data_IF_730907627097
#
_entry.id   IF_730907627097
#
_cell.length_a   1.000
_cell.length_b   1.000
_cell.length_c   1.000
_cell.angle_alpha   90.00
_cell.angle_beta   90.00
_cell.angle_gamma   90.00
#
_symmetry.space_group_name_H-M   'P 1'
#
loop_
_entity.id
_entity.type
_entity.pdbx_description
1 polymer ?
#
# COMPACT_ATOMS: atom_id res chain seq x y z
N UNK A 1 5.09 38.93 -31.82
CA UNK A 1 5.49 38.58 -30.27
C UNK A 1 4.12 37.38 -29.38
N UNK A 2 4.56 36.28 -30.07
CA UNK A 2 3.39 34.77 -29.73
C UNK A 2 3.87 33.70 -29.59
N UNK A 3 5.39 33.56 -29.39
CA UNK A 3 6.28 32.17 -29.08
C UNK A 3 6.66 32.17 -27.74
N UNK A 4 6.21 32.60 -27.00
CA UNK A 4 6.54 32.34 -25.17
C UNK A 4 5.01 31.53 -24.61
N UNK A 5 4.07 31.59 -24.97
CA UNK A 5 2.93 30.97 -24.46
C UNK A 5 3.00 29.57 -24.36
N UNK A 6 3.20 28.70 -25.45
CA UNK A 6 3.32 27.56 -25.84
C UNK A 6 3.92 26.39 -24.38
N UNK A 7 5.08 26.98 -24.40
CA UNK A 7 6.28 25.79 -23.71
C UNK A 7 5.42 25.73 -22.01
N UNK A 8 4.55 26.89 -21.41
CA UNK A 8 4.52 26.81 -19.91
C UNK A 8 3.26 25.76 -19.68
N UNK A 9 2.26 25.96 -20.81
CA UNK A 9 1.39 24.97 -20.90
C UNK A 9 1.48 23.48 -20.82
N UNK A 10 2.44 23.76 -21.59
CA UNK A 10 3.08 22.30 -22.11
C UNK A 10 3.59 21.29 -20.65
N UNK A 11 4.21 22.41 -19.61
CA UNK A 11 4.52 21.79 -19.00
C UNK A 11 3.85 21.66 -17.33
N UNK A 12 2.88 22.65 -17.35
CA UNK A 12 2.15 22.40 -16.63
C UNK A 12 1.40 21.17 -16.65
N UNK A 13 0.82 20.79 -17.47
CA UNK A 13 0.18 19.66 -18.14
C UNK A 13 1.10 18.23 -18.13
N UNK A 14 2.15 18.17 -18.16
CA UNK A 14 3.16 17.09 -17.88
C UNK A 14 3.22 16.87 -16.61
N UNK A 15 3.51 17.89 -15.04
CA UNK A 15 3.22 18.24 -14.23
C UNK A 15 2.23 17.48 -13.43
N UNK A 16 1.17 18.23 -13.62
CA UNK A 16 -0.31 17.50 -13.27
C UNK A 16 -0.27 16.07 -13.83
N UNK A 17 -0.03 15.58 -14.82
CA UNK A 17 0.03 13.52 -15.69
C UNK A 17 1.21 12.74 -14.74
N UNK A 18 2.03 13.33 -14.10
CA UNK A 18 2.78 12.96 -12.94
C UNK A 18 2.31 12.66 -11.29
N UNK A 19 1.69 13.61 -11.37
CA UNK A 19 1.48 14.09 -9.90
C UNK A 19 0.03 13.10 -9.83
N UNK A 20 -1.11 13.19 -11.47
CA UNK A 20 -2.08 11.71 -10.95
C UNK A 20 -1.34 10.36 -11.12
N UNK A 21 -0.51 10.19 -11.67
CA UNK A 21 0.52 8.68 -11.87
C UNK A 21 0.84 8.65 -10.13
N UNK A 22 1.38 9.42 -9.80
CA UNK A 22 2.15 9.38 -8.35
C UNK A 22 0.86 8.93 -7.14
N UNK A 23 -0.44 9.37 -7.39
CA UNK A 23 -1.65 9.47 -6.57
C UNK A 23 -2.19 7.90 -6.81
N UNK A 24 -1.88 7.34 -8.19
CA UNK A 24 -2.51 6.06 -8.52
C UNK A 24 -1.58 5.18 -8.21
N UNK A 25 -0.82 5.33 -8.07
CA UNK A 25 0.09 4.69 -7.68
C UNK A 25 0.77 4.29 -6.11
N UNK A 26 0.44 5.45 -5.47
CA UNK A 26 -0.06 5.34 -4.02
C UNK A 26 -1.09 4.74 -3.84
N UNK A 27 -2.02 5.15 -4.10
CA UNK A 27 -3.14 3.94 -4.31
C UNK A 27 -2.95 2.80 -4.77
N UNK A 28 -2.61 2.23 -5.61
CA UNK A 28 -2.06 0.76 -5.58
C UNK A 28 -1.59 0.13 -4.69
N UNK A 29 -0.48 0.69 -3.98
CA UNK A 29 0.76 -0.08 -2.90
C UNK A 29 -0.42 0.21 -2.07
N UNK A 30 -1.24 1.37 -1.42
CA UNK A 30 -1.99 1.36 -0.33
C UNK A 30 -3.32 0.23 -0.48
N UNK A 31 -3.59 0.28 -1.09
CA UNK A 31 -4.58 -1.34 -1.73
C UNK A 31 -4.17 -2.34 -1.46
N UNK A 32 -3.00 -2.44 -1.95
CA UNK A 32 -2.17 -3.75 -2.17
C UNK A 32 -1.46 -3.98 -0.05
N UNK A 33 -1.53 -3.29 0.30
CA UNK A 33 -1.19 -2.89 2.51
C UNK A 33 -2.39 -4.02 2.51
N UNK A 34 -3.20 -3.14 2.59
CA UNK A 34 -4.89 -3.64 3.44
C UNK A 34 -5.42 -4.64 2.75
N UNK A 35 -5.09 -5.28 1.66
CA UNK A 35 -5.82 -6.14 0.92
C UNK A 35 -5.61 -8.03 1.53
N UNK A 36 -3.98 -8.06 1.85
CA UNK A 36 -3.68 -9.26 3.12
C UNK A 36 -5.14 -9.75 4.31
N UNK A 37 -4.88 -8.53 4.77
CA UNK A 37 -5.60 -8.58 6.39
C UNK A 37 -7.17 -9.03 5.98
N UNK A 38 -7.44 -8.01 4.63
CA UNK A 38 -9.13 -8.46 4.42
C UNK A 38 -9.17 -10.20 4.00
N UNK A 39 -8.82 -10.20 3.17
CA UNK A 39 -8.17 -11.77 2.83
C UNK A 39 -8.45 -12.58 3.80
N UNK A 40 -7.62 -12.59 4.71
CA UNK A 40 -7.51 -13.31 6.24
C UNK A 40 -8.87 -13.40 7.03
N UNK A 41 -9.47 -12.18 6.85
CA UNK A 41 -10.49 -12.19 7.59
C UNK A 41 -11.52 -12.67 6.89
N UNK A 42 -11.84 -12.66 5.34
CA UNK A 42 -12.95 -13.36 4.70
C UNK A 42 -12.67 -15.27 4.95
N UNK A 43 -11.19 -15.20 4.79
CA UNK A 43 -10.89 -16.62 5.07
C UNK A 43 -11.14 -17.03 6.41
N UNK A 44 -11.21 -16.38 7.54
CA UNK A 44 -12.03 -16.94 8.82
C UNK A 44 -13.04 -16.97 9.01
N UNK A 45 -13.94 -16.27 8.27
CA UNK A 45 -15.05 -15.83 7.79
C UNK A 45 -15.71 -17.52 7.31
N UNK A 46 -14.99 -17.79 6.33
CA UNK A 46 -14.62 -19.12 5.21
C UNK A 46 -14.96 -20.57 6.05
N UNK A 47 -13.71 -20.27 7.01
CA UNK A 47 -13.57 -21.79 7.98
C UNK A 47 -13.99 -22.08 8.79
N UNK A 48 -15.36 -20.89 9.54
CA UNK A 48 -16.23 -21.22 10.50
C UNK A 48 -17.21 -21.53 9.91
N UNK A 49 -17.43 -21.18 8.66
CA UNK A 49 -19.13 -21.56 8.91
C UNK A 49 -19.42 -21.76 7.45
N UNK A 50 -19.85 -23.21 7.57
CA UNK A 50 -19.84 -24.07 5.65
C UNK A 50 -21.59 -23.98 5.25
N UNK A 51 -21.76 -23.03 4.88
CA UNK A 51 -23.69 -22.26 3.84
C UNK A 51 -23.14 -22.03 2.76
N UNK A 52 -24.31 -21.67 1.92
CA UNK A 52 -24.37 -21.08 0.52
C UNK A 52 -23.51 -19.66 0.57
N UNK A 53 -23.67 -19.28 1.13
CA UNK A 53 -23.65 -17.55 1.97
C UNK A 53 -22.01 -17.51 1.38
N UNK A 54 -21.20 -18.51 1.98
CA UNK A 54 -19.82 -18.78 1.83
C UNK A 54 -19.84 -18.87 0.12
N UNK A 55 -20.56 -19.11 -0.99
CA UNK A 55 -19.89 -19.26 -2.23
C UNK A 55 -19.56 -18.24 -2.81
N UNK A 56 -20.62 -16.80 -2.28
CA UNK A 56 -20.32 -15.62 -3.06
C UNK A 56 -19.05 -14.75 -2.10
N UNK A 57 -18.64 -15.43 -1.01
CA UNK A 57 -17.52 -14.86 -0.42
C UNK A 57 -16.56 -15.52 -0.42
N UNK A 58 -16.13 -16.48 -1.09
CA UNK A 58 -15.70 -17.35 -1.81
C UNK A 58 -15.33 -16.96 -3.60
N UNK A 59 -16.14 -16.24 -3.94
CA UNK A 59 -16.08 -15.31 -5.33
C UNK A 59 -15.52 -13.92 -5.13
N UNK A 60 -15.56 -14.04 -3.79
CA UNK A 60 -15.20 -12.40 -3.18
C UNK A 60 -13.76 -12.84 -3.70
N UNK A 61 -13.32 -13.67 -2.50
CA UNK A 61 -11.81 -13.61 -2.00
C UNK A 61 -11.47 -14.37 -3.58
N UNK A 62 -12.26 -14.54 -4.57
CA UNK A 62 -11.22 -15.52 -5.70
C UNK A 62 -11.35 -14.66 -6.55
N UNK A 63 -12.82 -13.20 -6.47
CA UNK A 63 -12.24 -12.26 -7.75
C UNK A 63 -11.28 -11.59 -7.21
N UNK A 64 -11.31 -11.13 -6.18
CA UNK A 64 -9.68 -10.30 -5.67
C UNK A 64 -8.15 -11.04 -5.43
N UNK A 65 -8.42 -12.66 -5.38
CA UNK A 65 -7.15 -13.64 -5.72
C UNK A 65 -7.39 -13.49 -6.84
N UNK A 66 -7.87 -13.49 -8.10
CA UNK A 66 -7.70 -13.22 -9.21
C UNK A 66 -6.80 -12.11 -10.00
N UNK A 67 -6.78 -11.28 -9.05
CA UNK A 67 -6.62 -9.51 -9.78
C UNK A 67 -5.27 -9.62 -8.97
N UNK A 68 -4.97 -10.49 -7.77
CA UNK A 68 -3.70 -10.47 -7.42
C UNK A 68 -2.71 -11.21 -7.88
N UNK A 69 -3.54 -12.17 -8.49
CA UNK A 69 -2.84 -13.29 -9.22
C UNK A 69 -2.43 -13.17 -10.98
N UNK A 70 -3.40 -12.59 -11.46
CA UNK A 70 -3.09 -12.45 -12.71
C UNK A 70 -1.49 -11.75 -13.07
N UNK A 71 -1.21 -11.01 -12.02
CA UNK A 71 -0.12 -10.28 -11.94
C UNK A 71 0.92 -11.03 -11.34
N UNK A 72 0.93 -11.41 -10.93
CA UNK A 72 1.75 -12.51 -9.89
C UNK A 72 1.89 -14.03 -10.65
N UNK A 73 1.28 -14.13 -11.69
CA UNK A 73 0.88 -15.26 -12.34
C UNK A 73 1.72 -14.99 -13.85
N UNK A 74 1.55 -14.12 -14.05
CA UNK A 74 2.44 -13.12 -15.35
C UNK A 74 3.36 -12.98 -15.11
N UNK A 75 4.33 -13.08 -13.64
CA UNK A 75 5.51 -12.62 -13.13
C UNK A 75 6.02 -13.82 -13.12
N UNK A 76 5.46 -15.01 -12.48
CA UNK A 76 5.89 -16.11 -12.27
C UNK A 76 5.94 -16.95 -13.67
N UNK A 77 5.19 -16.44 -14.17
CA UNK A 77 4.86 -17.86 -15.65
C UNK A 77 6.05 -17.18 -16.77
N UNK A 78 6.63 -15.97 -16.37
CA UNK A 78 7.94 -15.38 -17.01
C UNK A 78 9.45 -15.53 -16.42
N UNK A 79 9.09 -15.83 -15.18
CA UNK A 79 10.08 -16.11 -14.69
C UNK A 79 10.91 -14.96 -13.98
N UNK A 80 10.47 -13.51 -14.27
CA UNK A 80 11.26 -12.37 -14.59
C UNK A 80 9.90 -11.09 -13.81
N UNK A 81 10.93 -11.06 -12.79
CA UNK A 81 10.40 -10.17 -11.32
C UNK A 81 10.26 -8.79 -11.98
N UNK A 82 10.21 -8.13 -13.74
CA UNK A 82 10.00 -7.32 -14.28
C UNK A 82 8.21 -7.27 -14.55
N UNK A 83 7.36 -6.73 -14.29
CA UNK A 83 5.71 -6.43 -14.67
C UNK A 83 6.08 -6.08 -16.03
N UNK A 84 5.68 -7.00 -16.83
CA UNK A 84 5.44 -6.83 -18.25
C UNK A 84 3.90 -5.85 -18.68
N UNK A 85 3.49 -5.27 -18.14
CA UNK A 85 2.32 -4.36 -18.38
C UNK A 85 2.99 -3.40 -19.88
N UNK A 86 2.53 -4.13 -20.58
CA UNK A 86 2.73 -3.79 -22.15
C UNK A 86 1.10 -2.79 -22.30
N UNK A 87 0.96 -1.79 -22.16
CA UNK A 87 -0.20 -1.17 -22.56
C UNK A 87 -1.58 -0.55 -21.47
N UNK A 88 -1.24 -0.92 -20.47
CA UNK A 88 -2.55 -0.21 -19.64
C UNK A 88 -1.60 1.22 -18.88
N UNK A 89 -2.31 1.91 -19.04
CA UNK A 89 -2.14 3.26 -18.16
C UNK A 89 -2.22 3.07 -16.77
N UNK A 90 -1.15 3.48 -15.77
CA UNK A 90 -1.16 3.49 -14.47
C UNK A 90 -2.73 4.05 -13.89
N UNK A 91 -2.84 4.67 -14.42
CA UNK A 91 -4.32 5.07 -14.06
C UNK A 91 -5.53 4.43 -14.20
N UNK A 92 -5.55 3.49 -15.25
CA UNK A 92 -6.60 2.58 -15.27
C UNK A 92 -6.49 1.45 -14.51
N UNK A 93 -4.96 0.96 -14.24
CA UNK A 93 -4.75 0.24 -13.12
C UNK A 93 -4.97 0.58 -11.63
N UNK A 94 -4.78 1.88 -11.32
CA UNK A 94 -5.47 1.86 -9.54
C UNK A 94 -6.55 2.14 -9.69
N UNK A 95 -7.20 2.67 -10.96
CA UNK A 95 -9.13 3.23 -10.97
C UNK A 95 -9.42 1.36 -10.90
N UNK A 96 -8.81 -0.01 -12.10
CA UNK A 96 -8.98 -1.09 -11.44
C UNK A 96 -8.80 -1.07 -9.87
N UNK A 97 -8.07 -1.44 -9.58
CA UNK A 97 -7.79 -1.63 -8.07
C UNK A 97 -8.58 -1.11 -6.96
N UNK A 98 -8.56 0.28 -7.16
CA UNK A 98 -9.42 1.10 -6.17
C UNK A 98 -10.92 0.25 -6.57
N UNK A 99 -11.68 0.30 -8.10
CA UNK A 99 -13.06 -0.09 -8.00
C UNK A 99 -13.09 -1.76 -7.76
N UNK A 100 -12.09 -2.53 -7.23
CA UNK A 100 -12.42 -3.53 -6.91
C UNK A 100 -11.84 -3.75 -5.09
N UNK A 101 -11.38 -2.55 -4.54
CA UNK A 101 -11.08 -2.85 -3.51
C UNK A 101 -12.75 -2.15 -3.10
N UNK A 102 -13.25 -0.80 -3.91
CA UNK A 102 -14.36 -0.42 -3.17
C UNK A 102 -15.80 -1.93 -2.90
N UNK A 103 -15.47 -2.67 -4.52
CA UNK A 103 -16.25 -3.92 -5.06
C UNK A 103 -16.38 -4.98 -3.80
N UNK A 104 -14.94 -5.10 -3.61
CA UNK A 104 -14.23 -5.91 -2.42
C UNK A 104 -15.12 -5.25 -0.80
N UNK A 105 -14.99 -4.26 -0.51
CA UNK A 105 -15.74 -3.66 0.83
C UNK A 105 -16.86 -4.25 0.76
N UNK A 106 -17.66 -3.53 -0.18
CA UNK A 106 -19.24 -3.40 -0.43
C UNK A 106 -19.89 -5.19 -0.87
N UNK A 107 -18.98 -6.26 -1.09
CA UNK A 107 -19.61 -7.44 -1.19
C UNK A 107 -19.06 -7.82 0.20
N UNK A 108 -17.76 -7.71 0.97
CA UNK A 108 -17.21 -8.25 2.17
C UNK A 108 -18.84 -7.82 3.31
N UNK A 109 -19.69 -6.53 3.51
CA UNK A 109 -20.50 -6.38 4.18
C UNK A 109 -21.95 -6.74 3.78
N UNK A 110 -22.06 -7.09 2.44
CA UNK A 110 -23.32 -7.57 2.20
C UNK A 110 -23.09 -9.43 3.05
N UNK A 111 -21.95 -9.60 2.58
CA UNK A 111 -21.52 -11.25 3.17
C UNK A 111 -21.87 -11.43 5.22
N UNK A 112 -21.16 -10.44 5.22
CA UNK A 112 -21.25 -10.24 6.73
C UNK A 112 -22.74 -9.82 7.46
N UNK A 113 -23.05 -9.04 7.04
CA UNK A 113 -24.53 -8.87 7.10
C UNK A 113 -25.93 -10.21 6.96
N UNK A 114 -25.67 -11.05 5.98
CA UNK A 114 -26.53 -11.85 5.01
C UNK A 114 -25.59 -13.45 6.45
N UNK A 115 -24.53 -13.11 6.74
CA UNK A 115 -24.20 -14.96 7.83
C UNK A 115 -25.10 -14.52 9.20
N UNK A 116 -24.77 -13.32 9.44
CA UNK A 116 -25.59 -12.78 11.04
C UNK A 116 -26.89 -12.82 11.44
N UNK A 117 -27.17 -14.66 11.52
CA UNK A 117 -28.43 -14.92 11.80
C UNK A 117 -29.27 -14.33 12.93
N UNK A 118 -28.43 -13.36 14.16
CA UNK A 118 -29.15 -13.16 15.30
C UNK A 118 -29.82 -11.72 15.54
N UNK A 119 -28.99 -11.15 14.37
CA UNK A 119 -28.70 -9.55 13.93
C UNK A 119 -29.89 -8.56 14.43
N UNK A 120 -30.16 -7.71 15.37
CA UNK A 120 -31.21 -6.57 15.35
C UNK A 120 -30.65 -5.69 14.51
N UNK A 121 -31.63 -5.36 13.12
CA UNK A 121 -31.50 -4.67 12.32
C UNK A 121 -31.54 -3.20 12.64
N UNK A 122 -29.63 -2.95 13.06
CA UNK A 122 -29.03 -1.62 12.49
C UNK A 122 -29.34 -1.17 10.95
N UNK A 123 -28.97 0.14 10.76
CA UNK A 123 -29.25 0.70 9.82
C UNK A 123 -27.76 0.02 8.72
N UNK A 124 -28.01 -0.26 7.66
CA UNK A 124 -26.89 -1.13 6.72
C UNK A 124 -26.12 -0.31 6.30
N UNK A 125 -26.25 1.07 6.33
CA UNK A 125 -25.38 2.13 6.44
C UNK A 125 -24.06 2.05 6.64
N UNK A 126 -24.31 1.71 8.03
CA UNK A 126 -23.25 1.72 9.21
C UNK A 126 -22.17 1.01 9.20
N UNK A 127 -22.75 -0.45 8.59
CA UNK A 127 -21.60 -1.23 8.61
C UNK A 127 -20.50 -1.60 7.14
N UNK A 128 -21.13 -0.79 6.40
CA UNK A 128 -20.27 -0.40 5.20
C UNK A 128 -19.12 0.92 5.62
N UNK A 129 -19.91 1.70 6.30
CA UNK A 129 -18.80 2.98 6.72
C UNK A 129 -17.83 2.25 7.39
N UNK A 130 -18.29 1.42 8.81
CA UNK A 130 -16.90 0.79 9.43
C UNK A 130 -16.12 -0.54 8.44
N UNK A 131 -16.80 -0.54 7.74
CA UNK A 131 -15.48 -1.45 6.86
C UNK A 131 -14.88 -0.83 6.01
N UNK A 132 -15.67 0.32 5.56
CA UNK A 132 -14.71 1.60 4.70
C UNK A 132 -13.47 2.16 5.42
N UNK A 133 -13.76 2.98 6.91
CA UNK A 133 -13.03 3.00 7.79
C UNK A 133 -11.94 2.34 8.25
N UNK A 134 -12.43 0.81 8.42
CA UNK A 134 -10.89 0.08 8.17
C UNK A 134 -10.44 -0.16 7.24
N UNK A 135 -10.50 -0.37 5.67
CA UNK A 135 -9.78 -0.46 4.70
C UNK A 135 -8.93 1.10 4.71
N UNK A 136 -9.53 2.27 5.15
CA UNK A 136 -8.84 3.46 4.98
C UNK A 136 -7.50 3.75 6.69
N UNK A 137 -7.91 3.03 7.38
CA UNK A 137 -7.09 2.61 8.40
C UNK A 137 -5.99 2.03 7.81
N UNK A 138 -5.72 1.02 7.40
CA UNK A 138 -4.83 -0.04 7.02
C UNK A 138 -3.70 0.87 5.54
N UNK A 139 -4.49 1.24 4.38
CA UNK A 139 -4.18 1.68 3.33
C UNK A 139 -3.76 3.27 3.75
N UNK A 140 -4.28 3.62 4.18
CA UNK A 140 -3.42 5.80 5.03
C UNK A 140 -2.01 5.80 4.65
N UNK A 141 -1.29 4.60 6.18
CA UNK A 141 0.23 5.39 5.89
C UNK A 141 0.71 4.51 4.45
N UNK A 142 0.79 3.69 4.28
CA UNK A 142 1.50 3.21 2.89
C UNK A 142 1.38 4.11 1.83
N UNK A 143 -0.34 4.64 1.68
CA UNK A 143 -0.76 5.72 0.55
C UNK A 143 0.35 7.03 1.21
N UNK A 144 0.47 7.47 2.21
CA UNK A 144 0.40 9.07 2.80
C UNK A 144 2.40 8.80 2.25
N UNK A 145 3.07 7.53 2.85
CA UNK A 145 4.49 7.05 2.26
C UNK A 145 4.69 7.09 0.78
N UNK A 146 4.20 6.75 0.13
CA UNK A 146 4.37 6.49 -1.37
C UNK A 146 4.14 7.64 -1.93
N UNK A 147 3.29 8.77 -1.32
CA UNK A 147 2.94 9.94 -2.27
C UNK A 147 4.09 10.77 -1.79
N UNK A 148 4.46 10.95 -0.80
CA UNK A 148 5.66 11.51 0.02
C UNK A 148 6.85 11.12 -0.75
N UNK A 149 7.33 9.90 -1.01
CA UNK A 149 8.22 9.68 -2.10
C UNK A 149 8.55 9.81 -3.32
N UNK A 150 6.82 10.09 -4.03
CA UNK A 150 6.95 10.34 -5.12
C UNK A 150 7.18 12.25 -5.11
N UNK A 151 6.95 12.69 -4.20
CA UNK A 151 7.18 14.36 -4.17
C UNK A 151 8.37 14.52 -3.70
N UNK A 152 9.28 13.89 -3.44
CA UNK A 152 10.54 13.68 -2.87
C UNK A 152 11.57 13.51 -4.21
N UNK A 153 10.91 13.26 -5.48
CA UNK A 153 11.20 13.00 -6.58
C UNK A 153 11.36 14.98 -7.12
N UNK A 154 9.95 15.30 -6.94
CA UNK A 154 9.92 16.58 -7.54
C UNK A 154 10.82 17.89 -6.69
N UNK A 155 11.26 18.52 -7.71
CA UNK A 155 12.77 19.57 -7.27
C UNK A 155 12.30 20.46 -7.07
N UNK A 156 11.14 21.08 -5.94
CA UNK A 156 10.56 22.17 -5.69
C UNK A 156 10.31 22.30 -3.94
N UNK A 157 11.09 23.39 -3.77
CA UNK A 157 10.78 23.41 -2.29
C UNK A 157 9.58 23.80 -1.74
N UNK A 158 8.31 23.83 -2.78
CA UNK A 158 6.97 23.79 -2.71
C UNK A 158 6.40 22.10 -2.69
N UNK A 159 7.01 21.06 -2.63
CA UNK A 159 6.55 19.75 -1.91
C UNK A 159 6.98 19.48 -1.00
N UNK A 160 7.72 20.12 -0.03
CA UNK A 160 8.49 19.76 0.94
C UNK A 160 7.22 19.71 2.18
N UNK A 161 6.24 19.91 2.13
CA UNK A 161 4.92 20.24 3.19
C UNK A 161 4.46 18.78 2.92
N UNK A 162 4.18 17.90 1.51
CA UNK A 162 4.36 16.84 1.35
C UNK A 162 5.23 15.57 2.03
N UNK A 163 5.86 16.04 2.40
CA UNK A 163 7.07 15.17 4.00
C UNK A 163 6.55 14.90 5.39
N UNK A 164 5.59 15.91 5.43
CA UNK A 164 4.88 15.74 6.41
C UNK A 164 3.60 14.91 6.46
N UNK A 165 3.10 14.02 5.32
CA UNK A 165 1.99 13.92 4.87
C UNK A 165 2.09 11.95 5.58
N UNK A 166 2.73 11.32 5.53
CA UNK A 166 2.95 10.76 6.24
C UNK A 166 2.88 10.30 7.99
N UNK A 167 3.23 11.34 8.54
CA UNK A 167 3.11 11.91 10.08
C UNK A 167 2.07 12.33 10.46
N UNK A 168 1.18 13.10 9.66
CA UNK A 168 -0.07 13.46 9.28
C UNK A 168 -0.83 12.56 9.55
N UNK A 169 -1.01 11.20 8.86
CA UNK A 169 -1.68 10.41 8.38
C UNK A 169 -1.35 9.64 10.02
N UNK A 170 -0.37 9.40 10.33
CA UNK A 170 -0.05 8.08 11.37
C UNK A 170 -0.43 8.81 12.67
N UNK A 171 -0.41 9.98 13.05
CA UNK A 171 -1.40 11.10 14.24
C UNK A 171 -2.90 11.17 13.84
N UNK A 172 -3.02 11.08 12.66
CA UNK A 172 -5.00 11.03 12.47
C UNK A 172 -5.44 9.06 12.97
N UNK A 173 -4.31 8.08 12.05
CA UNK A 173 -4.49 7.00 12.56
C UNK A 173 -5.09 6.74 14.33
N UNK A 174 -4.16 7.23 14.89
CA UNK A 174 -3.75 7.39 16.48
C UNK A 174 -5.27 8.13 16.91
N UNK A 175 -5.82 9.27 16.35
CA UNK A 175 -6.69 9.98 17.04
C UNK A 175 -7.79 9.93 16.63
N UNK A 176 -8.20 9.20 15.43
CA UNK A 176 -9.23 8.47 14.91
C UNK A 176 -9.84 7.04 15.16
N UNK A 177 -9.00 6.17 15.50
CA UNK A 177 -9.10 4.97 15.56
C UNK A 177 -8.79 4.38 16.60
N UNK A 178 -8.36 5.54 18.01
CA UNK A 178 -8.30 5.60 19.28
C UNK A 178 -6.91 4.54 19.36
N UNK A 179 -6.15 4.16 18.37
CA UNK A 179 -4.62 2.88 18.90
C UNK A 179 -4.22 3.01 20.24
N UNK A 180 -4.14 1.73 20.51
CA UNK A 180 -3.65 2.11 21.98
C UNK A 180 -1.73 2.28 21.81
N UNK A 181 -1.17 2.75 22.91
CA UNK A 181 0.09 3.69 22.49
C UNK A 181 1.20 2.38 21.91
N UNK A 182 0.79 0.74 22.23
CA UNK A 182 1.32 -0.34 21.98
C UNK A 182 1.36 -0.44 20.28
N UNK A 183 -0.20 -0.17 19.74
CA UNK A 183 0.15 -0.15 18.84
C UNK A 183 0.73 0.88 17.69
N UNK A 184 0.41 1.93 18.65
CA UNK A 184 1.05 3.26 17.74
C UNK A 184 2.78 2.73 17.66
N UNK A 185 3.45 2.75 19.06
CA UNK A 185 4.86 2.41 18.76
C UNK A 185 5.20 1.23 17.78
N UNK A 186 4.32 0.31 17.97
CA UNK A 186 4.59 -1.13 17.31
C UNK A 186 4.10 -0.78 15.46
N UNK A 187 3.43 0.07 14.96
CA UNK A 187 3.32 0.61 13.83
C UNK A 187 4.28 1.69 13.38
N UNK A 188 4.37 2.70 13.99
CA UNK A 188 5.13 4.01 13.38
C UNK A 188 6.51 3.85 13.49
N UNK A 189 7.20 3.45 14.82
CA UNK A 189 8.75 3.38 14.28
C UNK A 189 8.92 2.63 13.34
N UNK A 190 8.62 1.20 12.60
CA UNK A 190 8.71 0.63 11.27
C UNK A 190 8.54 1.66 10.10
N UNK A 191 7.40 1.86 10.36
CA UNK A 191 6.67 3.02 9.44
C UNK A 191 7.48 3.93 8.67
N UNK A 192 7.95 4.60 10.10
CA UNK A 192 9.33 6.16 10.04
C UNK A 192 10.24 5.68 9.36
N UNK A 193 10.94 4.55 10.29
CA UNK A 193 12.24 3.99 9.20
C UNK A 193 12.42 3.69 7.47
N UNK A 194 10.85 2.75 7.60
CA UNK A 194 10.76 2.61 5.98
C UNK A 194 10.40 4.04 5.43
N UNK A 195 9.68 4.99 5.70
CA UNK A 195 9.49 6.65 5.01
C UNK A 195 11.00 6.90 4.62
N UNK A 196 11.88 6.92 6.37
CA UNK A 196 12.89 7.81 5.71
C UNK A 196 13.85 6.97 5.03
N UNK A 197 14.22 5.51 5.27
CA UNK A 197 14.99 4.86 4.28
C UNK A 197 15.03 4.84 2.96
N UNK A 198 13.29 4.91 2.42
CA UNK A 198 12.98 5.07 1.08
C UNK A 198 13.27 6.04 0.41
N UNK A 199 12.91 7.52 1.41
CA UNK A 199 13.05 8.36 0.87
C UNK A 199 14.42 8.99 0.31
N UNK A 200 15.41 8.77 1.40
CA UNK A 200 16.92 8.42 1.09
C UNK A 200 17.17 7.95 0.06
N UNK A 201 16.66 6.67 -0.69
CA UNK A 201 16.74 5.23 -1.31
C UNK A 201 16.37 6.11 -2.90
N UNK A 202 15.34 6.58 -2.84
CA UNK A 202 14.18 7.02 -4.04
C UNK A 202 15.61 8.85 -4.04
N UNK A 203 15.78 9.24 -3.54
CA UNK A 203 16.55 10.81 -3.28
C UNK A 203 18.01 10.28 -3.81
N UNK A 204 18.44 9.47 -4.20
CA UNK A 204 19.86 9.19 -4.31
C UNK A 204 19.42 8.35 -5.90
N UNK A 205 18.71 7.51 -6.18
CA UNK A 205 18.35 7.31 -7.79
C UNK A 205 16.88 6.89 -7.84
N UNK A 206 16.62 7.37 -8.67
CA UNK A 206 14.84 7.26 -9.39
C UNK A 206 15.22 7.00 -10.69
N UNK A 207 14.92 5.51 -10.91
CA UNK A 207 14.88 4.75 -11.98
C UNK A 207 13.60 3.94 -11.87
N UNK A 208 13.58 2.67 -12.88
CA UNK A 208 12.80 1.68 -12.90
C UNK A 208 12.52 0.46 -11.36
N UNK A 209 13.75 0.48 -11.05
CA UNK A 209 14.00 -0.48 -10.07
C UNK A 209 13.74 0.11 -8.29
N UNK A 210 13.48 1.59 -8.55
CA UNK A 210 13.77 2.20 -6.71
C UNK A 210 12.49 1.98 -6.66
N UNK A 211 11.27 1.24 -6.82
CA UNK A 211 10.25 0.64 -6.06
C UNK A 211 10.36 -0.93 -5.37
N UNK A 212 11.19 -1.42 -6.22
CA UNK A 212 11.36 -2.75 -5.82
C UNK A 212 13.20 -2.65 -4.71
N UNK A 213 13.70 -1.39 -4.76
CA UNK A 213 14.72 -1.06 -3.53
C UNK A 213 13.92 -0.71 -2.46
N UNK A 214 12.83 -0.14 -2.53
CA UNK A 214 12.08 0.56 -1.33
C UNK A 214 11.24 -1.10 -0.81
N UNK A 215 10.86 -1.45 -2.03
CA UNK A 215 10.29 -2.84 -1.00
C UNK A 215 11.44 -4.13 -0.33
N UNK A 216 12.31 -4.14 -1.01
CA UNK A 216 13.78 -4.58 0.08
C UNK A 216 13.63 -3.98 1.60
N UNK A 217 13.78 -2.64 1.36
CA UNK A 217 14.15 -1.73 2.48
C UNK A 217 13.02 -2.12 3.40
N UNK A 218 11.62 -1.87 2.61
CA UNK A 218 11.11 -2.38 3.74
C UNK A 218 10.60 -3.90 3.88
N UNK A 219 10.79 -5.16 3.51
CA UNK A 219 10.95 -5.92 4.27
C UNK A 219 12.15 -5.88 5.21
N UNK A 220 13.38 -5.79 5.07
CA UNK A 220 14.54 -5.41 5.89
C UNK A 220 14.21 -5.17 7.28
N UNK A 221 13.53 -3.56 6.89
CA UNK A 221 12.61 -3.15 8.19
C UNK A 221 11.68 -4.12 8.69
N UNK A 222 10.82 -4.41 8.35
CA UNK A 222 9.95 -5.34 8.98
C UNK A 222 10.07 -6.22 9.67
N UNK A 223 11.13 -7.09 8.99
CA UNK A 223 11.87 -8.49 9.31
C UNK A 223 12.90 -8.48 10.50
N UNK A 224 13.74 -6.82 10.40
CA UNK A 224 14.16 -6.55 11.60
C UNK A 224 13.52 -6.31 12.99
N UNK A 225 12.57 -5.59 13.05
CA UNK A 225 11.49 -4.86 13.67
C UNK A 225 10.80 -6.03 14.27
N UNK A 226 10.26 -7.27 13.72
CA UNK A 226 10.13 -8.64 14.12
C UNK A 226 10.76 -9.23 15.00
N UNK A 227 11.74 -9.48 14.36
CA UNK A 227 13.26 -10.28 15.23
C UNK A 227 13.54 -9.40 16.30
N UNK A 228 14.11 -8.11 16.29
CA UNK A 228 14.01 -7.40 17.74
C UNK A 228 13.07 -7.36 18.91
N UNK A 229 11.57 -7.36 18.28
CA UNK A 229 10.58 -7.62 19.08
C UNK A 229 10.49 -8.99 19.72
N UNK A 230 10.68 -10.31 18.72
CA UNK A 230 10.94 -11.26 19.88
C UNK A 230 12.33 -11.13 20.69
N UNK A 231 13.12 -10.66 19.92
CA UNK A 231 14.12 -11.00 21.00
C UNK A 231 14.28 -9.95 22.26
N UNK A 232 13.29 -9.39 22.53
CA UNK A 232 13.25 -8.16 23.43
C UNK A 232 11.75 -8.72 24.26
N UNK A 233 10.75 -9.28 23.55
CA UNK A 233 10.06 -10.23 24.43
C UNK A 233 10.71 -12.04 24.95
N UNK A 234 11.67 -12.18 24.44
CA UNK A 234 12.51 -13.37 25.50
C UNK A 234 13.12 -12.74 26.42
N UNK A 235 13.61 -11.71 26.04
CA UNK A 235 14.40 -10.70 27.23
C UNK A 235 14.28 -10.70 28.37
N UNK A 236 12.78 -10.42 28.34
CA UNK A 236 11.58 -9.69 29.31
C UNK A 236 11.10 -10.86 29.97
N UNK A 237 11.18 -12.23 29.38
CA UNK A 237 10.46 -13.62 29.46
C UNK A 237 11.53 -13.95 30.64
N UNK A 238 12.50 -13.84 29.88
CA UNK A 238 13.76 -14.45 30.97
C UNK A 238 14.26 -13.88 32.43
N UNK A 239 14.02 -12.46 32.20
CA UNK A 239 13.98 -11.32 33.16
C UNK A 239 12.76 -11.38 34.81
N UNK A 240 11.58 -12.58 34.29
CA UNK A 240 10.65 -12.98 35.04
C UNK A 240 9.74 -11.44 35.43
N UNK A 241 10.36 -10.37 34.44
CA UNK A 241 9.54 -8.97 34.84
C UNK A 241 7.72 -9.54 34.52
N UNK A 242 6.70 -9.23 34.97
CA UNK A 242 5.92 -8.58 34.72
C UNK A 242 5.71 -7.40 33.55
N UNK A 243 6.47 -7.65 32.60
CA UNK A 243 6.47 -6.62 31.51
C UNK A 243 5.56 -7.20 30.30
N UNK A 244 4.74 -5.66 29.84
CA UNK A 244 4.17 -5.46 29.12
C UNK A 244 4.10 -6.17 27.71
N UNK A 245 3.17 -7.25 27.45
CA UNK A 245 3.41 -7.95 26.17
C UNK A 245 3.69 -6.67 24.80
N UNK A 246 5.18 -6.82 24.08
CA UNK A 246 5.32 -6.11 22.75
C UNK A 246 3.94 -6.31 21.73
N UNK A 247 3.86 -7.45 21.51
CA UNK A 247 3.40 -7.70 20.19
C UNK A 247 2.19 -8.84 21.09
N UNK A 248 0.83 -8.82 20.88
CA UNK A 248 -0.18 -9.89 21.14
C UNK A 248 0.26 -10.69 20.04
N UNK A 249 -0.31 -11.96 19.58
CA UNK A 249 -0.28 -12.97 18.65
C UNK A 249 -0.88 -12.29 17.49
N UNK A 250 -2.49 -11.91 17.72
CA UNK A 250 -3.00 -11.25 16.95
C UNK A 250 -2.36 -9.92 16.25
N UNK A 251 -2.40 -9.25 16.77
CA UNK A 251 -1.08 -7.73 16.73
C UNK A 251 -0.36 -8.26 15.27
N UNK A 252 0.74 -9.39 16.26
CA UNK A 252 2.17 -9.29 15.14
C UNK A 252 1.41 -9.84 13.88
N UNK A 253 0.23 -10.76 13.72
CA UNK A 253 0.24 -11.35 12.44
C UNK A 253 -0.13 -9.73 11.95
N UNK A 254 -1.51 -9.45 11.93
CA UNK A 254 -1.88 -8.40 11.45
C UNK A 254 -1.08 -7.84 11.01
N UNK A 255 0.27 -6.99 11.55
CA UNK A 255 1.62 -6.34 11.15
C UNK A 255 2.52 -6.82 9.85
N UNK A 256 2.34 -8.76 10.23
CA UNK A 256 3.05 -9.36 9.47
C UNK A 256 2.37 -9.26 8.09
N UNK A 257 0.82 -9.75 7.83
CA UNK A 257 0.38 -9.41 6.80
C UNK A 257 0.27 -7.60 6.32
N UNK A 258 0.24 -7.09 6.83
CA UNK A 258 0.04 -5.41 6.52
C UNK A 258 1.57 -4.91 5.40
N UNK A 259 2.83 -5.79 6.06
CA UNK A 259 3.98 -5.42 5.67
C UNK A 259 4.35 -6.22 4.74
N UNK A 260 3.98 -7.23 4.30
CA UNK A 260 3.50 -8.36 3.16
C UNK A 260 2.85 -7.60 1.80
N UNK A 261 1.71 -7.53 2.28
CA UNK A 261 0.62 -6.31 1.38
C UNK A 261 1.47 -5.39 0.99
N UNK A 262 2.07 -4.39 1.43
CA UNK A 262 3.12 -3.63 1.21
C UNK A 262 3.96 -3.64 0.00
N UNK A 263 4.94 -4.68 0.76
CA UNK A 263 6.03 -5.24 0.02
C UNK A 263 5.69 -5.54 -1.50
N UNK A 264 4.68 -6.56 -1.41
CA UNK A 264 4.10 -7.36 -2.74
C UNK A 264 3.64 -5.82 -3.58
N UNK A 265 2.84 -4.99 -3.20
CA UNK A 265 2.72 -3.97 -3.60
C UNK A 265 3.25 -2.92 -4.46
N UNK A 266 4.76 -3.11 -3.66
CA UNK A 266 6.00 -2.01 -4.61
C UNK A 266 6.50 -3.09 -5.18
N UNK A 267 6.41 -4.07 -5.16
CA UNK A 267 7.20 -5.14 -6.46
C UNK A 267 6.43 -5.17 -7.72
N UNK A 268 5.13 -5.38 -7.30
CA UNK A 268 4.21 -5.35 -8.53
C UNK A 268 3.64 -3.94 -9.10
N UNK A 269 3.85 -2.60 -8.66
CA UNK A 269 4.09 -1.41 -8.75
C UNK A 269 3.67 -1.36 -10.05
N UNK A 270 2.82 -0.77 -11.00
CA UNK A 270 3.01 -0.38 -12.43
C UNK A 270 3.83 0.64 -12.72
N UNK A 271 4.88 0.21 -13.72
CA UNK A 271 6.13 1.37 -14.17
C UNK A 271 5.61 2.20 -14.99
N UNK A 272 4.74 3.00 -14.43
CA UNK A 272 4.61 4.11 -15.18
C UNK A 272 5.31 5.58 -15.59
N UNK A 273 6.59 5.84 -15.50
CA UNK A 273 7.24 6.26 -16.13
C UNK A 273 8.39 5.29 -17.49
N UNK A 274 7.11 5.53 -18.55
CA UNK A 274 7.68 5.53 -19.81
C UNK A 274 8.83 5.51 -20.02
N UNK A 275 9.42 4.18 -20.64
CA UNK A 275 10.99 4.41 -21.34
C UNK A 275 10.71 5.22 -22.65
N UNK A 276 10.05 6.35 -22.47
CA UNK A 276 10.52 7.46 -23.64
C UNK A 276 11.03 8.62 -23.60
N UNK A 277 11.38 8.39 -22.00
CA UNK A 277 12.49 9.38 -21.59
C UNK A 277 14.15 9.19 -21.32
N UNK A 278 14.13 7.52 -21.20
CA UNK A 278 15.23 7.63 -21.31
C UNK A 278 16.51 7.59 -22.54
N UNK A 279 15.63 7.05 -23.89
CA UNK A 279 16.32 7.48 -25.17
C UNK A 279 16.35 9.33 -25.54
N UNK A 280 15.38 9.71 -24.90
CA UNK A 280 15.84 11.21 -24.64
C UNK A 280 17.22 11.58 -23.99
N UNK A 281 17.68 10.99 -23.23
CA UNK A 281 18.55 11.04 -22.54
C UNK A 281 20.03 10.45 -23.15
N UNK A 282 20.07 9.22 -23.91
CA UNK A 282 20.87 8.70 -24.71
C UNK A 282 20.93 9.80 -25.93
N UNK A 283 19.91 10.32 -26.71
CA UNK A 283 20.21 10.89 -27.94
C UNK A 283 20.99 12.66 -27.39
N UNK A 284 20.92 13.16 -26.18
CA UNK A 284 21.71 14.15 -26.03
C UNK A 284 23.15 13.84 -25.77
N UNK A 285 23.70 12.61 -25.41
CA UNK A 285 25.07 12.22 -25.19
C UNK A 285 26.04 11.98 -26.40
N UNK A 286 25.21 12.12 -27.42
CA UNK A 286 25.71 11.76 -28.79
C UNK A 286 25.72 13.10 -29.44
N UNK A 287 25.50 13.94 -28.89
CA UNK A 287 26.13 15.55 -29.50
C UNK A 287 27.32 16.08 -28.95
N UNK A 288 27.93 15.75 -27.97
CA UNK A 288 29.00 15.97 -27.59
C UNK A 288 29.65 14.83 -27.67
N UNK A 289 29.98 14.16 -28.70
CA UNK A 289 31.48 13.17 -29.42
C UNK A 289 30.87 13.70 -30.80
#
# INVERSE_FOLDING_TARGET
MSRELLPQKTESLRLAERAINGVFLALWIATCAASPEFLWQGLQILLAHVTRIEMASALLVGSILAFFVEPMLTMLQHRRLTPHYVGSSPCAAALMALAFAVAGVCVHEAVTMAVDKGHVPGPVDRHLVDALFQALEWAAIPFAVTAAWFAAYLKRWQVQPLLLLPFTAMYLQWRVFEWEIREVVTTFIPCTLIFVSGHVCIRRQWDILAFKRCAKITACIALGWFALSCALQLGLWFTQTQAPLIYNWHEFWIDFRFYLGWIIGLIVAPCGLRASQMHASTKGASRFL
#
